data_IF_338212000584
#
_entry.id   IF_338212000584
#
_cell.length_a   1.000
_cell.length_b   1.000
_cell.length_c   1.000
_cell.angle_alpha   90.00
_cell.angle_beta   90.00
_cell.angle_gamma   90.00
#
_symmetry.space_group_name_H-M   'P 1'
#
loop_
_entity.id
_entity.type
_entity.pdbx_description
1 polymer ?
#
# COMPACT_ATOMS: atom_id res chain seq x y z
N UNK A 1 -0.23 -16.26 -7.44
CA UNK A 1 0.41 -15.99 -6.79
C UNK A 1 0.61 -14.14 -7.11
N UNK A 2 0.60 -13.88 -8.67
CA UNK A 2 0.69 -12.84 -9.38
C UNK A 2 -0.89 -11.55 -8.95
N UNK A 3 -1.88 -12.31 -9.28
CA UNK A 3 -3.20 -11.87 -9.07
C UNK A 3 -3.55 -11.63 -7.55
N UNK A 4 -3.33 -12.26 -6.57
CA UNK A 4 -2.93 -11.79 -5.03
C UNK A 4 -2.32 -10.21 -4.88
N UNK A 5 -1.54 -10.18 -5.20
CA UNK A 5 -0.35 -8.93 -5.15
C UNK A 5 -0.75 -7.71 -5.69
N UNK A 6 -1.61 -7.80 -7.26
CA UNK A 6 -2.14 -6.82 -7.70
C UNK A 6 -3.50 -6.44 -6.52
N UNK A 7 -3.99 -7.82 -6.51
CA UNK A 7 -5.20 -7.30 -5.00
C UNK A 7 -4.49 -6.88 -4.27
N UNK A 8 -4.10 -7.13 -3.49
CA UNK A 8 -3.37 -6.12 -2.59
C UNK A 8 -2.70 -4.76 -2.90
N UNK A 9 -2.45 -4.75 -4.20
CA UNK A 9 -1.61 -3.20 -4.02
C UNK A 9 -3.39 -2.22 -4.77
N UNK A 10 -4.06 -2.75 -5.01
CA UNK A 10 -5.59 -1.77 -5.07
C UNK A 10 -6.03 -1.29 -3.90
N UNK A 11 -5.89 -3.03 -2.69
CA UNK A 11 -6.28 -2.56 -1.34
C UNK A 11 -5.63 -1.50 -0.87
N UNK A 12 -3.99 -1.77 -0.57
CA UNK A 12 -3.44 -0.71 -0.03
C UNK A 12 -3.36 0.84 -0.75
N UNK A 13 -4.38 0.92 -1.89
CA UNK A 13 -4.34 2.16 -2.76
C UNK A 13 -5.97 3.08 -2.13
N UNK A 14 -6.69 2.18 -1.90
CA UNK A 14 -8.25 2.29 -1.21
C UNK A 14 -7.93 2.91 -0.02
N UNK A 15 -7.44 1.72 0.93
CA UNK A 15 -7.07 2.03 2.01
C UNK A 15 -6.58 2.91 2.29
N UNK A 16 -5.65 3.69 2.12
CA UNK A 16 -4.75 4.95 1.94
C UNK A 16 -5.37 5.98 1.29
N UNK A 17 -6.36 6.02 0.03
CA UNK A 17 -7.46 7.23 -0.08
C UNK A 17 -8.19 7.48 0.76
N UNK A 18 -8.84 6.48 1.05
CA UNK A 18 -9.88 6.95 2.87
C UNK A 18 -9.69 7.72 3.65
N UNK A 19 -8.29 7.35 4.47
CA UNK A 19 -7.93 8.58 5.39
C UNK A 19 -6.69 9.36 4.91
N UNK A 20 -6.43 9.81 3.91
CA UNK A 20 -5.76 10.60 3.47
C UNK A 20 -6.02 12.11 3.55
N UNK A 21 -5.11 12.37 4.60
CA UNK A 21 -4.69 13.92 4.91
C UNK A 21 -3.33 14.35 3.48
N UNK A 22 -3.61 16.02 3.40
CA UNK A 22 -2.72 16.25 2.27
C UNK A 22 -2.09 15.39 1.19
N UNK A 23 -3.28 14.52 0.35
CA UNK A 23 -2.75 13.65 -0.49
C UNK A 23 -1.92 12.77 -0.17
N UNK A 24 -1.69 12.29 1.34
CA UNK A 24 -1.28 11.68 1.97
C UNK A 24 -1.52 10.76 2.82
N UNK A 25 -1.79 9.13 2.22
CA UNK A 25 -2.54 7.97 2.83
C UNK A 25 -1.57 7.46 3.84
N UNK A 26 -2.07 6.70 4.72
CA UNK A 26 -1.13 5.45 5.42
C UNK A 26 -1.62 4.53 6.05
N UNK A 27 -0.87 3.59 5.24
CA UNK A 27 -1.55 1.61 5.52
C UNK A 27 -0.97 1.19 6.99
N UNK A 28 -1.25 0.67 7.98
CA UNK A 28 -0.31 -0.32 8.70
C UNK A 28 -0.41 -1.51 8.09
N UNK A 29 1.00 -2.11 8.50
CA UNK A 29 1.32 -3.35 7.73
C UNK A 29 0.26 -4.60 8.60
N UNK A 30 0.89 -3.89 9.97
CA UNK A 30 0.11 -5.16 10.62
C UNK A 30 -1.73 -5.23 9.91
N UNK A 31 -2.58 -4.47 9.47
CA UNK A 31 -3.24 -4.66 9.38
C UNK A 31 -3.51 -5.10 7.80
N UNK A 32 -2.86 -5.63 7.07
CA UNK A 32 -2.42 -6.14 6.08
C UNK A 32 -2.07 -8.24 5.92
N UNK A 33 -1.56 -8.18 7.29
CA UNK A 33 -1.20 -9.11 8.04
C UNK A 33 -2.15 -10.17 8.60
N UNK A 34 -2.98 -8.90 9.29
CA UNK A 34 -4.37 -9.33 9.86
C UNK A 34 -5.11 -9.85 8.83
N UNK A 35 -4.87 -9.60 7.75
CA UNK A 35 -6.28 -9.79 6.65
C UNK A 35 -5.82 -10.99 5.87
N UNK A 36 -4.30 -11.57 6.28
CA UNK A 36 -3.63 -12.76 5.60
C UNK A 36 -2.41 -12.82 4.53
N UNK A 37 -2.30 -11.23 4.54
CA UNK A 37 -1.21 -11.12 3.24
C UNK A 37 0.57 -11.18 4.14
N UNK A 38 1.58 -11.75 3.32
CA UNK A 38 2.36 -11.55 4.02
C UNK A 38 3.34 -10.74 3.81
N UNK A 39 4.49 -10.61 4.46
CA UNK A 39 5.35 -9.26 4.51
C UNK A 39 5.80 -9.47 2.93
N UNK A 40 5.93 -10.88 2.01
CA UNK A 40 6.54 -11.07 1.02
C UNK A 40 5.83 -10.41 -0.07
N UNK A 41 4.02 -10.73 -0.07
CA UNK A 41 3.54 -10.01 -1.00
C UNK A 41 3.34 -8.19 -0.18
N UNK A 42 3.17 -8.34 0.09
CA UNK A 42 3.57 -6.25 0.65
C UNK A 42 4.23 -5.57 -0.19
N UNK A 43 5.42 -6.16 0.02
CA UNK A 43 6.33 -5.87 -0.55
C UNK A 43 6.84 -5.69 -1.93
N UNK A 44 6.77 -6.95 -2.51
CA UNK A 44 5.83 -7.04 -3.90
C UNK A 44 4.66 -5.99 -4.60
N UNK A 45 3.89 -5.82 -3.94
CA UNK A 45 2.10 -4.78 -3.80
C UNK A 45 2.96 -3.57 -4.18
N UNK A 46 4.14 -2.99 -3.18
CA UNK A 46 4.43 -1.74 -3.00
C UNK A 46 5.26 -1.59 -4.39
N UNK A 47 6.03 -2.49 -4.96
CA UNK A 47 6.75 -2.42 -6.30
C UNK A 47 5.72 -2.15 -7.54
N UNK A 48 4.54 -2.61 -6.90
CA UNK A 48 3.31 -2.21 -8.33
C UNK A 48 3.00 -1.12 -8.46
N UNK A 49 2.36 -0.44 -6.72
CA UNK A 49 2.19 0.96 -6.56
C UNK A 49 3.15 2.09 -7.14
N UNK A 50 4.62 1.60 -6.99
CA UNK A 50 5.50 2.61 -7.11
C UNK A 50 5.54 2.93 -8.60
N UNK A 51 5.15 2.36 -9.46
CA UNK A 51 4.46 2.95 -10.76
C UNK A 51 3.86 3.95 -11.02
N UNK A 52 2.78 3.88 -9.84
CA UNK A 52 1.98 5.19 -10.35
C UNK A 52 2.23 6.15 -9.24
N UNK A 53 2.19 5.97 -7.87
CA UNK A 53 2.35 6.89 -6.70
C UNK A 53 3.92 7.11 -6.61
N UNK A 54 4.13 7.84 -5.41
CA UNK A 54 5.23 7.77 -4.55
C UNK A 54 4.82 7.26 -3.43
N UNK A 55 5.67 5.75 -2.87
CA UNK A 55 5.63 5.46 -1.39
C UNK A 55 6.19 5.73 -0.87
N UNK A 56 6.64 5.45 0.46
CA UNK A 56 7.60 4.85 1.69
C UNK A 56 6.93 4.37 2.51
N UNK A 57 8.06 3.20 3.07
CA UNK A 57 7.59 2.73 4.48
C UNK A 57 8.91 3.56 5.41
N UNK A 58 7.53 3.28 6.62
CA UNK A 58 8.65 4.10 7.52
C UNK A 58 8.40 3.03 9.00
N UNK A 59 8.93 2.46 9.88
CA UNK A 59 8.56 1.33 10.50
C UNK A 59 7.37 0.59 10.54
N UNK A 60 6.18 0.19 10.68
CA UNK A 60 5.12 -0.22 10.17
C UNK A 60 3.90 0.19 9.47
N UNK A 61 4.21 1.55 8.97
CA UNK A 61 3.58 1.83 8.41
C UNK A 61 3.74 2.22 6.81
N UNK A 62 2.99 2.09 5.80
CA UNK A 62 3.17 2.17 3.94
C UNK A 62 2.43 3.89 4.50
N UNK A 63 2.86 5.15 3.55
CA UNK A 63 2.78 6.19 2.95
C UNK A 63 2.90 6.20 1.70
N UNK A 64 1.16 6.48 1.16
CA UNK A 64 0.80 6.42 -0.46
C UNK A 64 0.48 7.85 -0.22
N UNK A 65 1.54 8.71 -1.41
CA UNK A 65 1.28 10.01 -1.69
C UNK A 65 0.72 9.85 -3.18
N UNK A 66 -0.49 10.28 -2.82
CA UNK A 66 -1.92 10.23 -3.85
C UNK A 66 -1.93 11.59 -4.95
N UNK A 67 -1.43 12.23 -4.71
CA UNK A 67 -0.90 13.21 -5.68
C UNK A 67 -0.46 12.44 -6.74
N UNK A 68 -0.47 12.45 -8.19
CA UNK A 68 -0.13 12.31 -9.13
C UNK A 68 1.20 12.63 -9.50
N UNK A 69 2.16 11.77 -10.03
CA UNK A 69 3.95 11.83 -10.44
C UNK A 69 3.91 12.40 -11.39
#
# INVERSE_FOLDING_TARGET
MEHRVLELAEIIVELAARDAVNNVGRVLIEDLIAKGYSREEVTEALKVIERRYRVSVVGDYIKVFLSER
#
